data_IF_093667462275
#
_entry.id   IF_093667462275
#
_cell.length_a   1.000
_cell.length_b   1.000
_cell.length_c   1.000
_cell.angle_alpha   90.00
_cell.angle_beta   90.00
_cell.angle_gamma   90.00
#
_symmetry.space_group_name_H-M   'P 1'
#
loop_
_entity.id
_entity.type
_entity.pdbx_description
1 polymer ?
#
# COMPACT_ATOMS: atom_id res chain seq x y z
N UNK A 1 12.22 -1.34 -15.69
CA UNK A 1 12.38 -0.95 -13.62
C UNK A 1 11.39 -2.07 -13.65
N UNK A 2 10.88 -2.65 -12.27
CA UNK A 2 9.82 -4.02 -12.09
C UNK A 2 9.52 -3.06 -10.54
N UNK A 3 8.05 -3.33 -10.87
CA UNK A 3 7.48 -2.94 -9.50
C UNK A 3 6.38 -3.66 -8.97
N UNK A 4 6.47 -4.16 -7.83
CA UNK A 4 5.59 -4.63 -7.00
C UNK A 4 4.78 -4.42 -6.35
N UNK A 5 3.01 -4.80 -6.48
CA UNK A 5 1.95 -3.76 -6.41
C UNK A 5 0.96 -4.97 -5.30
N UNK A 6 1.75 -5.53 -4.08
CA UNK A 6 0.94 -6.38 -3.17
C UNK A 6 -0.47 -6.08 -2.74
N UNK A 7 -1.44 -6.74 -2.99
CA UNK A 7 -2.55 -6.58 -2.64
C UNK A 7 -3.04 -6.75 -1.20
N UNK A 8 -3.47 -6.15 -0.19
CA UNK A 8 -3.90 -6.15 1.34
C UNK A 8 -4.70 -6.94 1.55
N UNK A 9 -4.82 -8.09 2.06
CA UNK A 9 -5.67 -9.07 2.89
C UNK A 9 -5.67 -10.23 1.40
N UNK A 10 -6.79 -10.87 1.66
CA UNK A 10 -6.92 -12.11 0.69
C UNK A 10 -8.80 -11.93 0.84
N UNK A 11 -9.26 -12.90 -0.51
CA UNK A 11 -10.55 -13.11 -0.56
C UNK A 11 -11.17 -13.96 -0.17
N UNK A 12 -10.57 -14.10 0.73
CA UNK A 12 -11.63 -15.10 1.97
C UNK A 12 -11.60 -14.39 3.61
N UNK A 13 -10.38 -13.54 3.61
CA UNK A 13 -10.49 -12.74 4.58
C UNK A 13 -10.43 -11.16 4.27
N UNK A 14 -11.21 -10.28 3.97
CA UNK A 14 -11.24 -9.50 2.90
C UNK A 14 -10.86 -7.96 3.43
N UNK A 15 -10.27 -8.17 5.11
CA UNK A 15 -9.54 -6.99 5.71
C UNK A 15 -10.85 -5.67 6.29
N UNK A 16 -10.44 -5.03 6.21
CA UNK A 16 -11.42 -3.95 7.15
C UNK A 16 -12.73 -3.94 6.15
N UNK A 17 -13.69 -3.08 6.35
CA UNK A 17 -15.26 -2.97 5.65
C UNK A 17 -15.92 -1.90 5.80
N UNK A 18 -16.44 -1.16 4.93
CA UNK A 18 -17.45 -0.01 5.38
C UNK A 18 -19.00 -0.65 5.71
N UNK A 19 -19.49 -0.32 6.40
CA UNK A 19 -20.94 0.05 5.95
C UNK A 19 -22.05 -0.50 4.98
N UNK A 20 -21.40 -0.08 4.16
CA UNK A 20 -21.97 0.18 2.74
C UNK A 20 -21.45 -1.50 1.95
N UNK A 21 -20.54 -2.16 2.27
CA UNK A 21 -20.51 -3.40 2.06
C UNK A 21 -18.80 -3.63 0.76
N UNK A 22 -18.35 -2.35 0.77
CA UNK A 22 -17.06 -2.37 0.29
C UNK A 22 -16.05 -2.59 1.29
N UNK A 23 -14.84 -3.60 0.94
CA UNK A 23 -14.02 -4.14 1.37
C UNK A 23 -12.74 -4.00 0.87
N UNK A 24 -11.95 -3.64 2.10
CA UNK A 24 -10.78 -3.39 1.45
C UNK A 24 -9.51 -4.36 0.81
N UNK A 25 -10.13 -5.68 0.83
CA UNK A 25 -9.30 -6.43 -0.08
C UNK A 25 -9.89 -6.16 -1.43
N UNK A 26 -11.14 -6.17 -2.10
CA UNK A 26 -11.84 -5.89 -3.35
C UNK A 26 -11.39 -3.97 -3.69
N UNK A 27 -11.51 -3.25 -2.57
CA UNK A 27 -10.78 -1.76 -3.13
C UNK A 27 -9.31 -1.94 -3.41
N UNK A 28 -8.53 -2.39 -3.06
CA UNK A 28 -7.04 -2.40 -3.43
C UNK A 28 -7.10 -3.31 -4.66
N UNK A 29 -7.76 -4.35 -4.56
CA UNK A 29 -7.67 -5.35 -6.10
C UNK A 29 -7.17 -4.47 -6.98
N UNK A 30 -8.96 -3.58 -6.89
CA UNK A 30 -9.08 -2.88 -8.35
C UNK A 30 -8.17 -1.57 -8.58
N UNK A 31 -7.16 -0.96 -7.13
CA UNK A 31 -6.22 -0.35 -7.28
C UNK A 31 -4.85 -0.10 -8.25
N UNK A 32 -4.56 -2.09 -7.48
CA UNK A 32 -3.53 -2.21 -7.62
C UNK A 32 -3.43 -2.42 -9.67
N UNK A 33 -4.96 -3.01 -10.31
CA UNK A 33 -5.06 -3.35 -11.34
C UNK A 33 -5.02 -1.84 -12.04
N UNK A 34 -5.18 -1.02 -11.72
CA UNK A 34 -5.37 0.61 -12.31
C UNK A 34 -4.05 0.74 -12.29
N UNK A 35 -3.35 0.71 -11.46
CA UNK A 35 -2.18 1.26 -11.42
C UNK A 35 -0.75 0.49 -11.62
N UNK A 36 -1.27 -0.89 -12.29
CA UNK A 36 -0.38 -1.49 -13.04
C UNK A 36 -0.58 -1.03 -14.05
N UNK A 37 -1.73 -0.85 -14.76
CA UNK A 37 -2.08 -0.61 -16.36
C UNK A 37 -1.27 0.96 -16.76
N UNK A 38 -1.45 1.47 -15.40
CA UNK A 38 -0.48 2.88 -15.69
C UNK A 38 1.07 2.71 -15.43
N UNK A 39 1.51 1.88 -14.80
CA UNK A 39 3.11 1.74 -14.87
C UNK A 39 3.36 0.95 -16.29
N UNK A 40 2.16 -0.16 -17.44
CA UNK A 40 2.91 -0.60 -18.17
C UNK A 40 2.68 0.36 -19.43
N UNK A 41 2.07 1.81 -19.14
CA UNK A 41 2.18 2.72 -20.26
C UNK A 41 3.43 3.66 -20.26
N UNK A 42 3.83 3.34 -18.78
CA UNK A 42 5.29 4.61 -18.49
C UNK A 42 6.44 3.89 -19.09
N UNK A 43 6.05 2.29 -18.96
CA UNK A 43 7.55 1.73 -19.71
C UNK A 43 7.80 0.72 -19.03
N UNK A 44 7.18 0.43 -17.45
CA UNK A 44 7.75 -0.12 -16.51
C UNK A 44 6.91 -1.37 -15.97
N UNK A 45 7.47 -2.82 -15.49
CA UNK A 45 7.20 -3.83 -15.52
C UNK A 45 6.35 -4.58 -14.14
N UNK A 46 5.15 -4.41 -13.98
CA UNK A 46 4.32 -4.92 -12.80
C UNK A 46 3.99 -5.71 -12.43
N UNK A 47 4.00 -6.40 -10.74
CA UNK A 47 3.79 -7.21 -10.86
C UNK A 47 2.56 -7.67 -9.50
N UNK A 48 1.54 -7.70 -10.01
CA UNK A 48 0.67 -7.43 -8.40
C UNK A 48 0.44 -8.96 -8.05
N UNK A 49 1.27 -8.97 -6.67
CA UNK A 49 0.64 -10.22 -5.64
C UNK A 49 -0.05 -9.90 -4.86
N UNK A 50 -1.13 -11.33 -5.02
CA UNK A 50 -2.13 -11.69 -4.47
C UNK A 50 -1.57 -12.49 -3.17
N UNK A 51 -2.43 -12.21 -1.65
CA UNK A 51 -2.12 -13.42 -0.82
C UNK A 51 -2.96 -14.58 -1.52
N UNK A 52 -2.53 -16.13 -0.93
CA UNK A 52 -3.02 -16.95 -1.92
C UNK A 52 -3.33 -17.88 -0.50
N UNK A 53 -4.11 -17.93 0.71
CA UNK A 53 -4.66 -18.27 1.84
C UNK A 53 -3.35 -18.69 2.46
N UNK A 54 -2.03 -18.68 2.17
CA UNK A 54 -0.87 -18.90 2.89
C UNK A 54 -0.79 -18.54 4.20
N UNK A 55 0.03 -18.36 5.38
CA UNK A 55 0.24 -17.85 6.16
C UNK A 55 0.99 -16.78 5.79
N UNK A 56 0.94 -15.38 6.43
CA UNK A 56 1.23 -14.08 5.96
C UNK A 56 3.05 -14.24 6.00
N UNK A 57 2.98 -15.24 6.78
CA UNK A 57 4.93 -15.17 7.53
C UNK A 57 5.70 -15.39 5.40
N UNK A 58 4.80 -16.32 4.53
CA UNK A 58 5.20 -16.56 3.62
C UNK A 58 5.48 -15.35 2.58
N UNK A 59 4.42 -14.28 2.76
CA UNK A 59 4.13 -13.05 1.81
C UNK A 59 5.65 -12.73 1.23
N UNK A 60 6.98 -12.58 2.23
CA UNK A 60 7.87 -11.82 1.67
C UNK A 60 8.51 -12.47 0.81
N UNK A 61 8.10 -14.02 0.99
CA UNK A 61 9.25 -15.14 0.01
C UNK A 61 8.56 -14.90 -1.08
N UNK A 62 7.46 -14.71 -1.56
CA UNK A 62 6.68 -14.55 -2.82
C UNK A 62 6.65 -13.37 -3.67
N UNK A 63 6.89 -12.52 -2.74
CA UNK A 63 7.48 -10.75 -3.27
C UNK A 63 8.52 -10.74 -4.03
N UNK A 64 9.32 -11.40 -3.05
CA UNK A 64 11.10 -11.47 -3.53
C UNK A 64 11.21 -12.18 -4.78
N UNK A 65 10.02 -13.18 -5.24
CA UNK A 65 10.28 -14.48 -6.67
C UNK A 65 9.80 -13.46 -7.70
N UNK A 66 9.26 -11.78 -7.38
CA UNK A 66 9.31 -11.40 -8.50
C UNK A 66 10.19 -10.69 -8.87
N UNK A 67 11.30 -10.22 -8.60
CA UNK A 67 12.66 -9.35 -8.31
C UNK A 67 12.01 -8.22 -8.97
N UNK A 68 11.25 -7.16 -8.23
CA UNK A 68 10.98 -5.82 -8.72
C UNK A 68 12.32 -4.99 -7.76
N UNK A 69 12.16 -4.15 -8.36
CA UNK A 69 13.19 -2.71 -7.55
C UNK A 69 12.48 -2.50 -6.86
N UNK A 70 11.22 -2.32 -6.31
CA UNK A 70 10.23 -1.93 -5.21
C UNK A 70 9.02 -3.06 -5.44
N UNK A 71 8.69 -2.89 -3.55
CA UNK A 71 7.46 -2.79 -3.79
C UNK A 71 6.18 -2.27 -2.53
N UNK A 72 5.23 -1.97 -3.28
CA UNK A 72 4.04 -1.33 -2.62
C UNK A 72 3.43 -2.39 -2.10
N UNK A 73 2.65 -2.04 -0.88
CA UNK A 73 1.61 -2.82 -0.38
C UNK A 73 0.12 -1.89 -0.11
N UNK A 74 -0.88 -2.39 -0.61
CA UNK A 74 -1.64 -1.08 -1.23
C UNK A 74 -2.95 -1.66 0.08
N UNK A 75 -3.28 -1.24 1.04
CA UNK A 75 -4.04 -1.17 2.34
C UNK A 75 -5.24 -0.32 2.53
N UNK A 76 -6.47 -0.06 3.08
CA UNK A 76 -6.92 1.21 3.52
C UNK A 76 -6.87 0.99 5.09
N UNK A 77 -7.22 2.08 5.50
CA UNK A 77 -7.23 1.98 7.49
C UNK A 77 -8.35 1.09 7.88
N UNK A 78 -8.09 1.70 9.13
CA UNK A 78 -9.76 1.42 9.87
C UNK A 78 -9.48 1.68 11.29
N UNK A 79 -10.58 2.33 12.27
CA UNK A 79 -10.72 2.45 13.50
C UNK A 79 -11.88 2.49 13.90
N UNK A 80 -12.55 4.06 14.03
CA UNK A 80 -13.78 4.14 14.85
C UNK A 80 -14.93 4.74 13.50
N UNK A 81 -14.65 4.95 12.52
CA UNK A 81 -15.26 5.66 11.07
C UNK A 81 -15.35 6.84 11.46
N UNK A 82 -14.47 7.56 12.06
CA UNK A 82 -14.15 8.84 12.08
C UNK A 82 -12.86 9.30 11.92
N UNK A 83 -12.03 8.44 12.14
CA UNK A 83 -10.76 9.08 11.59
C UNK A 83 -10.48 9.07 10.20
N UNK A 84 -9.46 9.99 9.89
CA UNK A 84 -9.50 10.19 8.51
C UNK A 84 -7.91 10.44 8.00
N UNK A 85 -7.76 10.50 6.71
CA UNK A 85 -6.02 10.36 6.17
C UNK A 85 -5.42 9.54 5.71
N UNK A 86 -3.85 9.62 5.15
CA UNK A 86 -3.28 8.54 4.64
C UNK A 86 -1.97 8.83 5.12
N UNK A 87 -1.69 7.83 5.54
CA UNK A 87 0.06 7.38 6.16
C UNK A 87 0.81 6.15 5.29
N UNK A 88 2.01 6.32 5.16
CA UNK A 88 2.72 5.30 4.20
C UNK A 88 3.74 4.66 5.44
N UNK A 89 3.98 3.59 6.05
CA UNK A 89 4.36 2.65 6.49
C UNK A 89 6.51 1.87 6.16
N UNK A 90 7.14 2.17 6.74
CA UNK A 90 8.00 2.32 6.18
C UNK A 90 8.92 1.13 7.57
N UNK A 91 10.01 0.47 7.39
CA UNK A 91 10.55 -0.29 8.13
C UNK A 91 11.47 0.84 8.54
N UNK A 92 11.74 0.69 9.96
CA UNK A 92 12.36 1.73 10.82
C UNK A 92 14.02 1.63 10.75
N UNK A 93 14.70 0.78 9.73
CA UNK A 93 16.01 0.73 9.84
C UNK A 93 16.16 0.35 7.83
N UNK A 94 15.22 0.94 7.43
CA UNK A 94 15.40 0.81 5.85
C UNK A 94 15.26 2.34 5.54
N UNK A 95 16.32 3.30 5.24
CA UNK A 95 16.42 4.33 4.71
C UNK A 95 16.12 4.88 3.00
N UNK A 96 16.41 3.50 2.21
CA UNK A 96 15.35 3.42 0.77
C UNK A 96 14.28 3.27 1.10
N UNK A 97 13.62 2.71 1.92
CA UNK A 97 12.08 2.45 2.16
C UNK A 97 11.51 3.54 2.76
N UNK A 98 12.10 4.09 3.47
CA UNK A 98 11.84 5.80 4.11
C UNK A 98 11.82 6.77 2.74
N UNK A 99 12.39 6.86 2.11
CA UNK A 99 12.62 7.57 0.85
C UNK A 99 11.32 6.90 -0.65
N UNK A 100 11.35 5.65 -0.42
CA UNK A 100 10.05 5.17 -0.94
C UNK A 100 8.91 5.82 -0.13
N UNK A 101 8.60 5.87 0.72
CA UNK A 101 7.36 6.40 1.85
C UNK A 101 7.25 7.51 1.47
N UNK A 102 8.20 8.71 1.29
CA UNK A 102 8.06 10.02 0.86
C UNK A 102 7.59 10.19 0.01
N UNK A 103 8.37 9.32 -1.43
CA UNK A 103 7.57 9.47 -2.74
C UNK A 103 6.07 9.52 -2.61
N UNK A 104 5.66 8.16 -2.36
CA UNK A 104 4.16 7.47 -1.94
C UNK A 104 3.23 8.73 -1.48
N UNK A 105 3.50 8.95 -0.05
CA UNK A 105 3.11 9.09 0.47
C UNK A 105 2.91 11.10 0.01
N UNK A 106 3.83 11.55 -0.69
CA UNK A 106 3.26 13.32 -0.78
C UNK A 106 2.10 13.33 -2.18
N UNK A 107 2.30 11.88 -3.50
CA UNK A 107 1.43 11.72 -4.26
C UNK A 107 0.01 11.46 -3.80
N UNK A 108 -0.11 10.66 -2.85
CA UNK A 108 -1.53 10.11 -2.26
C UNK A 108 -2.12 11.03 -1.77
N UNK A 109 -1.39 12.21 -0.81
CA UNK A 109 -2.11 13.05 -0.10
C UNK A 109 -2.77 14.32 -1.05
N UNK A 110 -1.44 14.14 -2.30
CA UNK A 110 -1.82 15.30 -3.26
C UNK A 110 -3.13 15.14 -3.60
N UNK A 111 -3.99 13.85 -3.77
CA UNK A 111 -4.42 13.67 -4.76
C UNK A 111 -5.97 13.20 -3.69
N UNK A 112 -5.66 12.67 -2.37
CA UNK A 112 -6.84 12.64 -2.04
C UNK A 112 -7.42 13.65 -0.91
N UNK A 113 -6.51 14.90 -0.92
CA UNK A 113 -6.83 16.02 -0.12
C UNK A 113 -7.43 16.10 1.32
N UNK A 114 -7.02 14.64 2.35
CA UNK A 114 -7.44 13.65 3.18
C UNK A 114 -6.39 14.27 3.75
N UNK A 115 -6.35 14.37 5.42
CA UNK A 115 -5.19 14.50 6.19
C UNK A 115 -4.06 13.86 5.97
N UNK A 116 -2.90 15.02 6.02
CA UNK A 116 -1.80 14.29 5.92
C UNK A 116 -0.82 13.57 7.11
N UNK A 117 -1.07 12.60 7.72
CA UNK A 117 -0.99 11.38 8.61
C UNK A 117 0.80 10.88 8.59
N UNK A 118 1.49 11.46 7.33
CA UNK A 118 3.05 11.01 7.25
C UNK A 118 3.35 9.93 7.62
N UNK A 119 4.91 9.81 7.33
CA UNK A 119 5.37 8.51 7.50
C UNK A 119 4.98 7.73 8.65
N UNK A 120 4.99 6.25 8.86
CA UNK A 120 5.44 5.67 10.22
C UNK A 120 6.30 4.56 10.31
N UNK A 121 7.27 5.16 10.81
CA UNK A 121 8.43 3.51 10.56
C UNK A 121 7.91 2.55 11.58
N UNK A 122 7.76 1.24 11.30
CA UNK A 122 7.15 0.11 11.80
C UNK A 122 8.70 -0.57 12.03
N UNK A 123 8.34 -1.91 13.18
CA UNK A 123 9.49 -2.94 13.21
C UNK A 123 8.84 -4.23 13.63
N UNK A 124 9.51 -5.34 13.26
CA UNK A 124 8.93 -6.47 13.83
C UNK A 124 8.44 -6.76 15.13
N UNK A 125 9.41 -6.42 16.16
CA UNK A 125 9.24 -6.23 17.47
C UNK A 125 7.94 -5.18 18.11
N UNK A 126 7.53 -5.17 17.31
CA UNK A 126 5.76 -4.56 17.64
C UNK A 126 5.22 -5.68 18.27
N UNK A 127 4.94 -5.77 19.63
CA UNK A 127 4.29 -6.93 19.88
C UNK A 127 3.02 -6.04 20.71
N UNK A 128 1.69 -6.62 20.38
CA UNK A 128 0.48 -5.80 20.62
C UNK A 128 -0.64 -6.48 20.12
N UNK A 129 -1.89 -6.12 20.43
CA UNK A 129 -3.45 -6.36 20.20
C UNK A 129 -3.23 -5.65 18.14
N UNK A 130 -2.14 -4.89 17.88
CA UNK A 130 -1.72 -4.63 16.63
C UNK A 130 -1.10 -5.43 15.65
N UNK A 131 -0.10 -6.18 16.45
CA UNK A 131 0.59 -7.17 15.45
C UNK A 131 1.56 -6.14 15.15
N UNK A 132 2.92 -6.43 14.02
CA UNK A 132 3.80 -5.65 13.66
C UNK A 132 3.78 -5.10 12.68
N UNK A 133 2.50 -3.96 12.39
CA UNK A 133 1.57 -3.56 11.38
C UNK A 133 2.52 -3.48 9.95
N UNK A 134 2.47 -4.89 9.67
CA UNK A 134 3.83 -5.11 8.37
C UNK A 134 5.13 -5.11 8.55
N UNK A 135 5.81 -4.96 9.94
CA UNK A 135 7.02 -4.86 9.97
C UNK A 135 7.75 -5.61 9.60
N UNK A 136 7.10 -7.25 9.22
CA UNK A 136 7.31 -8.54 9.20
C UNK A 136 7.74 -8.17 7.60
N UNK A 137 6.84 -7.93 6.53
CA UNK A 137 6.89 -7.44 4.67
C UNK A 137 8.05 -6.57 4.91
N UNK A 138 7.85 -5.49 5.18
CA UNK A 138 8.79 -4.20 5.26
C UNK A 138 9.91 -5.15 5.26
N UNK A 139 10.48 -5.46 6.35
CA UNK A 139 11.75 -6.41 6.56
C UNK A 139 12.34 -7.51 5.85
N UNK A 140 11.36 -8.06 5.51
CA UNK A 140 12.00 -9.69 5.09
C UNK A 140 12.03 -9.77 3.36
N UNK A 141 11.01 -8.83 2.85
CA UNK A 141 11.62 -8.03 1.22
C UNK A 141 12.80 -7.71 1.06
N UNK A 142 13.17 -7.98 0.11
CA UNK A 142 14.50 -7.98 -0.19
C UNK A 142 14.82 -6.88 -1.21
N UNK A 143 13.84 -6.09 -1.40
CA UNK A 143 13.48 -4.36 -2.43
C UNK A 143 12.82 -3.55 -1.14
N UNK A 144 13.28 -2.17 -1.25
CA UNK A 144 12.78 -1.31 -0.48
C UNK A 144 11.17 -1.29 -0.70
N UNK A 145 10.62 -1.67 0.54
CA UNK A 145 9.34 -2.11 0.68
C UNK A 145 8.34 -1.36 1.83
N UNK A 146 7.20 -0.81 1.01
CA UNK A 146 6.19 -0.02 1.82
C UNK A 146 4.98 -0.48 2.09
N UNK A 147 4.24 -0.07 3.33
CA UNK A 147 2.86 -0.07 3.54
C UNK A 147 2.21 1.30 3.33
N UNK A 148 1.09 1.01 2.36
CA UNK A 148 -0.17 2.54 1.83
C UNK A 148 -0.91 2.14 2.53
N UNK A 149 -1.18 3.14 3.70
CA UNK A 149 -2.83 3.16 4.03
C UNK A 149 -3.66 4.76 3.28
N UNK A 150 -4.45 4.18 1.82
CA UNK A 150 -4.36 5.16 1.60
C UNK A 150 -5.67 5.86 2.17
N UNK A 151 -6.52 5.77 3.07
CA UNK A 151 -7.35 6.61 3.85
C UNK A 151 -8.05 5.56 4.73
N UNK A 152 -9.19 5.99 5.78
CA UNK A 152 -10.21 5.02 6.19
C UNK A 152 -11.38 4.61 5.85
N UNK A 153 -11.11 3.31 5.30
CA UNK A 153 -12.41 2.76 4.95
C UNK A 153 -13.96 2.90 5.50
N UNK A 154 -13.70 2.37 7.03
CA UNK A 154 -14.74 2.82 7.95
C UNK A 154 -15.44 4.51 7.94
N UNK A 155 -14.78 5.37 7.33
CA UNK A 155 -15.10 6.23 7.08
C UNK A 155 -15.65 6.49 5.95
N UNK A 156 -17.15 7.03 6.31
CA UNK A 156 -17.41 7.31 4.49
C UNK A 156 -17.38 8.54 3.85
N UNK A 157 -16.70 9.37 4.20
CA UNK A 157 -16.12 10.88 3.42
C UNK A 157 -14.99 10.15 2.99
N UNK A 158 -14.20 9.44 3.70
CA UNK A 158 -12.95 8.69 3.11
C UNK A 158 -13.13 7.88 2.08
N UNK A 159 -13.43 6.83 2.41
CA UNK A 159 -14.56 6.10 1.20
C UNK A 159 -14.80 6.73 -0.16
N UNK A 160 -16.08 7.56 -0.34
CA UNK A 160 -16.62 8.38 -1.21
C UNK A 160 -15.14 8.99 -1.66
N UNK A 161 -14.60 9.25 -1.29
CA UNK A 161 -13.41 10.12 -1.60
C UNK A 161 -12.03 9.22 -2.36
N UNK A 162 -12.43 7.88 -1.87
CA UNK A 162 -10.99 6.82 -2.63
C UNK A 162 -12.08 6.89 -3.87
N UNK A 163 -13.42 6.41 -3.79
CA UNK A 163 -14.03 5.63 -5.24
C UNK A 163 -14.41 7.34 -6.11
N UNK A 164 -14.52 8.39 -5.47
CA UNK A 164 -14.51 9.50 -7.02
C UNK A 164 -13.15 9.42 -7.12
N UNK A 165 -11.89 9.21 -6.36
CA UNK A 165 -10.25 9.30 -7.27
C UNK A 165 -10.00 8.26 -7.39
N UNK A 166 -9.95 7.16 -7.32
CA UNK A 166 -9.64 5.91 -7.96
C UNK A 166 -8.89 5.81 -8.76
N UNK A 167 -8.90 6.35 -9.78
CA UNK A 167 -8.15 6.22 -11.07
C UNK A 167 -6.45 7.54 -10.64
N UNK A 168 -7.22 8.56 -10.16
CA UNK A 168 -5.99 9.40 -9.65
C UNK A 168 -5.37 9.07 -8.67
N UNK A 169 -5.60 7.96 -7.79
CA UNK A 169 -5.00 7.26 -6.67
C UNK A 169 -4.10 6.47 -7.33
N UNK A 170 -4.60 5.51 -7.90
CA UNK A 170 -3.85 4.37 -9.03
C UNK A 170 -2.56 5.21 -10.06
N UNK A 171 -2.97 6.47 -10.29
CA UNK A 171 -1.49 7.27 -11.06
C UNK A 171 -0.61 7.89 -10.11
N UNK A 172 -1.46 8.73 -8.96
CA UNK A 172 -0.25 8.73 -7.74
C UNK A 172 0.83 7.51 -7.02
N UNK A 173 0.23 6.37 -7.06
CA UNK A 173 0.92 5.21 -6.54
C UNK A 173 2.48 5.16 -7.67
N UNK A 174 1.88 4.96 -8.80
CA UNK A 174 2.25 4.88 -9.92
C UNK A 174 3.47 5.79 -9.90
N UNK A 175 2.94 6.94 -10.00
CA UNK A 175 3.83 8.09 -10.12
C UNK A 175 5.11 7.96 -9.03
N UNK A 176 4.36 7.63 -7.72
CA UNK A 176 5.08 8.03 -6.78
C UNK A 176 6.82 6.83 -6.83
N UNK A 177 5.99 5.71 -7.36
CA UNK A 177 7.02 4.50 -7.37
C UNK A 177 8.15 4.83 -8.39
N UNK A 178 7.46 5.30 -10.03
CA UNK A 178 8.06 5.86 -10.83
C UNK A 178 9.54 7.25 -10.50
N UNK A 179 8.77 8.03 -9.90
CA UNK A 179 9.46 9.42 -9.14
C UNK A 179 10.80 9.00 -8.48
N UNK A 180 10.84 7.79 -7.42
CA UNK A 180 11.34 6.99 -6.73
C UNK A 180 12.44 6.23 -7.24
N UNK A 181 11.95 5.67 -8.41
CA UNK A 181 12.94 4.63 -9.01
C UNK A 181 14.09 5.53 -10.22
N UNK A 182 13.46 6.51 -10.54
CA UNK A 182 14.36 7.73 -11.37
C UNK A 182 15.42 8.31 -10.38
N UNK A 183 14.73 8.38 -8.92
CA UNK A 183 15.89 9.23 -8.13
C UNK A 183 17.17 8.15 -7.64
N UNK A 184 16.94 6.81 -7.77
CA UNK A 184 18.22 6.33 -7.46
C UNK A 184 19.46 6.30 -8.36
#
# INVERSE_FOLDING_TARGET
MKIALIVGHEEKKQGASNRNGVTEYDYNSRLAKLAAALLVTEGYEPFIVYRDGTTYSKLPERVNKTGADVAISLHCNAFNGQASGSETLHYVNSPSGERLAEHIQKKVVGVMELPDRGLRPVDVKHVGRKGDRGGHLCKRTSMPTVIVETFFIDNDSDLQRGEERLILLAAAIAQGAIDYVESI
#
